data_IF_933732893164
#
_entry.id   IF_933732893164
#
_cell.length_a   1.000
_cell.length_b   1.000
_cell.length_c   1.000
_cell.angle_alpha   90.00
_cell.angle_beta   90.00
_cell.angle_gamma   90.00
#
_symmetry.space_group_name_H-M   'P 1'
#
loop_
_entity.id
_entity.type
_entity.pdbx_description
1 polymer ?
#
# COMPACT_ATOMS: atom_id res chain seq x y z
N UNK A 1 48.54 -18.82 6.59
CA UNK A 1 47.67 -19.01 5.72
C UNK A 1 46.42 -18.52 6.39
N UNK A 2 46.13 -17.65 6.31
CA UNK A 2 45.17 -16.76 7.36
C UNK A 2 43.80 -15.80 5.94
N UNK A 3 43.04 -17.29 5.59
CA UNK A 3 42.13 -16.71 4.12
C UNK A 3 41.55 -16.94 4.60
N UNK A 4 40.30 -16.67 5.68
CA UNK A 4 38.53 -16.62 6.25
C UNK A 4 37.93 -15.58 6.57
N UNK A 5 38.78 -14.39 6.57
CA UNK A 5 37.82 -13.27 7.08
C UNK A 5 37.76 -12.15 6.51
N UNK A 6 37.38 -12.30 5.24
CA UNK A 6 36.32 -11.46 4.82
C UNK A 6 34.89 -11.99 4.80
N UNK A 7 34.57 -11.60 6.15
CA UNK A 7 32.96 -11.54 6.76
C UNK A 7 32.22 -10.08 5.26
N UNK A 8 31.84 -10.42 4.74
CA UNK A 8 31.44 -9.02 3.92
C UNK A 8 30.33 -8.90 4.69
N UNK A 9 30.58 -7.76 5.78
CA UNK A 9 29.81 -7.14 6.77
C UNK A 9 29.46 -5.65 5.65
N UNK A 10 29.49 -6.08 4.78
CA UNK A 10 28.53 -5.00 3.53
C UNK A 10 26.95 -4.43 4.51
N UNK A 11 27.14 -4.09 5.40
CA UNK A 11 25.79 -3.32 5.92
C UNK A 11 24.45 -3.39 5.40
N UNK A 12 24.32 -5.22 6.20
CA UNK A 12 22.75 -4.73 6.44
C UNK A 12 23.00 -3.28 7.90
N UNK A 13 23.03 -2.09 6.69
CA UNK A 13 22.46 -0.62 7.50
C UNK A 13 21.43 -0.78 8.17
N UNK A 14 20.52 -1.35 9.25
CA UNK A 14 19.12 -0.79 9.41
C UNK A 14 18.86 0.64 9.13
N UNK A 15 18.54 1.00 7.98
CA UNK A 15 18.31 2.02 7.70
C UNK A 15 17.63 2.41 8.56
N UNK A 16 17.75 3.57 9.77
CA UNK A 16 17.71 4.51 10.31
C UNK A 16 17.36 5.49 9.57
N UNK A 17 16.24 5.91 9.12
CA UNK A 17 15.91 6.79 7.99
C UNK A 17 16.29 8.12 8.40
N UNK A 18 18.34 7.91 7.92
CA UNK A 18 18.37 9.12 6.98
C UNK A 18 17.87 10.06 6.07
N UNK A 19 16.74 10.52 6.22
CA UNK A 19 15.94 11.75 4.99
C UNK A 19 17.08 12.20 4.53
N UNK A 20 17.87 11.97 3.74
CA UNK A 20 19.27 12.41 2.83
C UNK A 20 18.56 13.14 1.68
N UNK A 21 17.79 12.40 0.73
CA UNK A 21 16.68 13.47 -0.28
C UNK A 21 15.17 13.06 -0.30
N UNK A 22 14.32 14.31 -0.70
CA UNK A 22 13.17 14.29 -0.97
C UNK A 22 12.74 13.06 -1.71
N UNK A 23 13.35 12.14 -2.14
CA UNK A 23 13.02 10.73 -2.63
C UNK A 23 12.51 9.37 -1.59
N UNK A 24 13.36 9.65 -0.42
CA UNK A 24 13.53 8.99 0.78
C UNK A 24 12.24 9.30 1.47
N UNK A 25 11.47 10.18 1.92
CA UNK A 25 10.70 10.99 2.36
C UNK A 25 9.34 10.49 1.47
N UNK A 26 9.37 10.37 0.23
CA UNK A 26 8.15 9.99 -0.69
C UNK A 26 8.11 8.61 -0.52
N UNK A 27 9.39 7.69 -0.20
CA UNK A 27 9.38 6.11 -0.58
C UNK A 27 8.66 6.06 0.87
N UNK A 28 8.77 6.75 1.98
CA UNK A 28 8.27 6.50 3.97
C UNK A 28 6.68 6.73 3.40
N UNK A 29 6.03 7.66 2.89
CA UNK A 29 5.13 8.07 2.71
C UNK A 29 4.15 6.97 1.78
N UNK A 30 4.52 6.78 1.11
CA UNK A 30 4.09 5.77 -0.34
C UNK A 30 4.09 4.45 -0.06
N UNK A 31 5.04 3.93 1.13
CA UNK A 31 4.72 2.53 1.38
C UNK A 31 3.97 2.56 2.88
N UNK A 32 3.75 3.18 3.30
CA UNK A 32 2.79 3.67 4.41
C UNK A 32 1.05 4.09 4.25
N UNK A 33 1.36 4.87 2.79
CA UNK A 33 -0.22 4.57 2.12
C UNK A 33 -0.67 3.58 1.67
N UNK A 34 0.46 2.71 0.95
CA UNK A 34 -0.06 1.24 0.50
C UNK A 34 -0.58 0.25 1.45
N UNK A 35 -0.09 0.30 2.59
CA UNK A 35 -0.48 -0.54 3.56
C UNK A 35 -1.42 0.28 3.95
N UNK A 36 -2.22 1.13 4.50
CA UNK A 36 -2.98 1.65 5.18
C UNK A 36 -4.29 2.30 4.45
N UNK A 37 -4.03 1.92 2.82
CA UNK A 37 -5.08 2.00 1.74
C UNK A 37 -5.93 0.04 1.28
N UNK A 38 -4.63 -0.60 1.64
CA UNK A 38 -5.03 -1.92 1.71
C UNK A 38 -5.93 -2.22 2.63
N UNK A 39 -5.61 -2.46 3.43
CA UNK A 39 -6.26 -2.49 4.83
C UNK A 39 -8.00 -1.37 5.28
N UNK A 40 -7.44 -0.28 5.07
CA UNK A 40 -8.66 0.36 4.59
C UNK A 40 -9.66 -0.28 3.76
N UNK A 41 -9.09 -0.55 2.61
CA UNK A 41 -9.66 -1.35 1.24
C UNK A 41 -10.69 -2.82 1.50
N UNK A 42 -9.71 -3.61 2.40
CA UNK A 42 -10.52 -4.71 3.09
C UNK A 42 -11.39 -4.91 3.96
N UNK A 43 -11.61 -3.70 4.97
CA UNK A 43 -12.51 -3.14 5.88
C UNK A 43 -13.82 -2.94 5.15
N UNK A 44 -13.27 -1.92 4.07
CA UNK A 44 -14.93 -1.48 3.46
C UNK A 44 -15.71 -2.36 2.68
N UNK A 45 -15.01 -3.88 1.85
CA UNK A 45 -15.22 -4.69 1.54
C UNK A 45 -15.87 -5.55 2.16
N UNK A 46 -15.35 -5.63 3.88
CA UNK A 46 -16.05 -6.82 4.76
C UNK A 46 -17.23 -6.02 5.15
N UNK A 47 -17.37 -4.70 5.64
CA UNK A 47 -18.12 -4.19 5.89
C UNK A 47 -19.02 -4.43 5.17
N UNK A 48 -19.16 -3.20 3.90
CA UNK A 48 -19.73 -3.37 2.71
C UNK A 48 -20.97 -4.83 2.49
N UNK A 49 -19.58 -5.48 2.36
CA UNK A 49 -20.54 -7.33 2.03
C UNK A 49 -21.26 -7.34 2.63
N UNK A 50 -20.59 -7.36 4.27
CA UNK A 50 -21.76 -8.09 5.33
C UNK A 50 -22.90 -6.86 5.37
N UNK A 51 -23.32 -5.47 5.42
CA UNK A 51 -24.23 -4.97 5.28
C UNK A 51 -25.08 -4.88 4.36
N UNK A 52 -24.89 -5.49 2.84
CA UNK A 52 -25.39 -5.91 1.41
C UNK A 52 -26.39 -7.29 2.26
N UNK A 53 -25.74 -8.11 2.55
CA UNK A 53 -26.38 -9.38 2.92
C UNK A 53 -26.91 -9.15 3.94
N UNK A 54 -26.89 -8.09 4.98
CA UNK A 54 -28.14 -8.14 6.20
C UNK A 54 -28.77 -7.65 6.14
N UNK A 55 -28.82 -6.23 4.93
CA UNK A 55 -29.89 -5.65 4.47
C UNK A 55 -30.87 -6.72 3.66
N UNK A 56 -30.74 -7.24 2.74
CA UNK A 56 -30.88 -8.52 1.90
C UNK A 56 -31.80 -9.04 2.50
N UNK A 57 -31.38 -9.78 3.81
CA UNK A 57 -32.44 -10.50 4.79
C UNK A 57 -33.38 -9.96 5.46
N UNK A 58 -32.97 -8.68 5.65
CA UNK A 58 -34.05 -8.01 6.71
C UNK A 58 -35.44 -7.27 5.85
N UNK A 59 -35.08 -7.19 4.28
CA UNK A 59 -35.24 -5.62 3.35
C UNK A 59 -35.17 -4.50 3.76
N UNK A 60 -34.11 -4.21 4.35
CA UNK A 60 -33.86 -2.59 4.55
C UNK A 60 -33.06 -2.53 3.69
N UNK A 61 -33.47 -1.43 2.55
CA UNK A 61 -33.10 -0.86 1.51
C UNK A 61 -32.22 -0.25 1.62
N UNK A 62 -32.31 0.65 3.31
CA UNK A 62 -31.37 1.60 3.10
C UNK A 62 -29.58 1.22 3.70
N UNK A 63 -29.56 -0.04 4.10
CA UNK A 63 -28.70 -1.19 4.24
C UNK A 63 -28.12 -1.42 3.54
N UNK A 64 -29.00 -1.99 2.20
CA UNK A 64 -28.06 -1.96 1.00
C UNK A 64 -27.43 -1.32 0.26
N UNK A 65 -28.06 -0.01 0.21
CA UNK A 65 -27.65 1.10 -0.60
C UNK A 65 -26.06 1.53 0.31
N UNK A 66 -26.17 1.66 1.74
CA UNK A 66 -24.83 1.95 2.70
C UNK A 66 -23.38 0.74 2.18
N UNK A 67 -23.95 -0.41 2.04
CA UNK A 67 -23.41 -1.83 1.65
C UNK A 67 -22.92 -1.33 0.00
N UNK A 68 -23.73 -1.08 -0.79
CA UNK A 68 -23.11 -0.41 -2.43
C UNK A 68 -22.41 0.63 -2.05
N UNK A 69 -22.14 1.72 -1.77
CA UNK A 69 -21.67 2.86 -1.40
C UNK A 69 -20.47 2.28 -1.03
N UNK A 70 -20.40 1.59 0.38
CA UNK A 70 -18.95 1.13 0.80
C UNK A 70 -18.47 -0.08 -0.27
N UNK A 71 -18.90 -0.96 -1.13
CA UNK A 71 -18.36 -1.86 -1.93
C UNK A 71 -17.87 -0.93 -3.28
N UNK A 72 -18.57 0.15 -3.47
CA UNK A 72 -18.18 1.30 -4.45
C UNK A 72 -16.76 2.04 -3.98
N UNK A 73 -16.86 2.54 -3.21
CA UNK A 73 -15.37 3.50 -2.49
C UNK A 73 -14.44 2.25 -2.34
N UNK A 74 -14.89 1.08 -1.74
CA UNK A 74 -13.71 0.25 -2.05
C UNK A 74 -13.11 -0.37 -3.25
N UNK A 75 -13.12 -0.40 -3.65
CA UNK A 75 -13.50 -0.71 -5.45
C UNK A 75 -12.40 0.35 -6.10
N UNK A 76 -12.97 1.67 -6.45
CA UNK A 76 -12.47 2.65 -6.48
C UNK A 76 -10.84 2.77 -5.55
N UNK A 77 -11.14 2.86 -4.76
CA UNK A 77 -9.50 2.73 -3.80
C UNK A 77 -8.77 1.68 -4.20
N UNK A 78 -9.50 1.12 -4.61
CA UNK A 78 -8.11 -0.47 -4.94
C UNK A 78 -7.76 -0.19 -6.26
N UNK A 79 -8.66 0.28 -7.34
CA UNK A 79 -8.10 0.97 -8.71
C UNK A 79 -7.23 2.18 -8.41
N UNK A 80 -7.74 2.95 -7.80
CA UNK A 80 -6.75 4.24 -7.35
C UNK A 80 -4.94 3.66 -6.90
N UNK A 81 -4.98 2.94 -6.15
CA UNK A 81 -3.88 1.99 -5.46
C UNK A 81 -2.96 1.17 -6.67
N UNK A 82 -3.83 0.60 -7.61
CA UNK A 82 -2.85 -0.14 -7.99
C UNK A 82 -2.22 0.65 -9.29
N UNK A 83 -3.27 1.71 -9.80
CA UNK A 83 -2.66 2.86 -10.59
C UNK A 83 -1.59 3.38 -10.46
N UNK A 84 -1.11 3.83 -9.09
CA UNK A 84 -0.12 4.45 -8.44
C UNK A 84 1.12 3.87 -8.34
N UNK A 85 0.96 2.64 -8.49
CA UNK A 85 2.03 1.91 -9.01
C UNK A 85 2.64 1.92 -9.91
N UNK A 86 1.86 2.37 -11.52
CA UNK A 86 2.78 2.26 -12.44
C UNK A 86 3.19 3.88 -12.44
N UNK A 87 2.49 4.91 -12.05
CA UNK A 87 3.04 6.39 -11.89
C UNK A 87 4.35 6.06 -10.89
N UNK A 88 4.15 5.13 -9.86
CA UNK A 88 5.70 4.94 -9.38
C UNK A 88 7.25 4.30 -10.23
N UNK A 89 6.54 3.41 -10.81
CA UNK A 89 7.50 3.33 -11.62
C UNK A 89 8.15 3.82 -12.77
N UNK A 90 7.31 5.07 -13.25
CA UNK A 90 7.17 5.71 -14.42
C UNK A 90 8.82 7.06 -13.90
N UNK A 91 8.11 7.70 -12.27
CA UNK A 91 9.08 8.07 -11.63
C UNK A 91 10.63 7.38 -11.37
N UNK A 92 10.32 5.66 -10.82
CA UNK A 92 11.61 5.18 -10.50
C UNK A 92 12.73 5.03 -11.81
N UNK A 93 12.06 4.90 -12.88
CA UNK A 93 12.78 5.15 -14.20
C UNK A 93 13.21 6.22 -14.92
N UNK A 94 12.77 7.16 -14.64
CA UNK A 94 13.31 8.57 -15.06
C UNK A 94 14.16 9.07 -13.73
N UNK A 95 14.22 8.74 -12.78
CA UNK A 95 14.90 9.14 -11.48
C UNK A 95 16.48 8.16 -11.07
N UNK A 96 16.21 7.05 -11.87
CA UNK A 96 16.80 6.11 -11.61
C UNK A 96 17.47 5.72 -10.00
N UNK A 97 16.53 6.30 -8.67
CA UNK A 97 16.55 5.55 -7.82
C UNK A 97 15.29 4.76 -7.93
N UNK A 98 15.32 3.39 -6.74
CA UNK A 98 14.63 2.22 -6.23
C UNK A 98 13.64 3.13 -5.09
N UNK A 99 12.54 3.13 -5.47
CA UNK A 99 11.54 4.01 -4.05
C UNK A 99 10.42 2.41 -3.68
N UNK A 100 10.44 1.25 -4.55
CA UNK A 100 9.18 0.02 -3.92
C UNK A 100 10.32 -0.71 -3.87
N UNK A 101 11.55 -1.16 -4.14
CA UNK A 101 13.00 -1.80 -3.30
C UNK A 101 14.10 -1.78 -3.15
N UNK A 102 14.10 -1.69 -1.68
CA UNK A 102 15.91 -0.77 -0.96
C UNK A 102 16.85 -1.96 -1.30
N UNK A 103 17.92 -1.60 -2.00
CA UNK A 103 18.49 -2.47 -2.01
C UNK A 103 19.35 -3.34 -0.44
#
# INVERSE_FOLDING_TARGET
MERVLALNLQSTSPTFATFATFGDLVNVIVRNAYVLAGVISFLLLVFGGFSIIMGAGSSDTKQIEKGKQAMTGAVIGLIIVVTSFWIVQIIEKVTGVPLLTPP
#
